data_IF_216444480083
#
_entry.id   IF_216444480083
#
_cell.length_a   1.000
_cell.length_b   1.000
_cell.length_c   1.000
_cell.angle_alpha   90.00
_cell.angle_beta   90.00
_cell.angle_gamma   90.00
#
_symmetry.space_group_name_H-M   'P 1'
#
loop_
_entity.id
_entity.type
_entity.pdbx_description
1 polymer ?
#
# COMPACT_ATOMS: atom_id res chain seq x y z
N UNK A 1 -19.96 -30.11 18.69
CA UNK A 1 -18.16 -29.16 18.62
C UNK A 1 -18.92 -28.14 17.96
N UNK A 2 -18.64 -27.06 18.51
CA UNK A 2 -18.78 -25.59 18.21
C UNK A 2 -17.31 -25.21 17.83
N UNK A 3 -16.68 -25.35 16.78
CA UNK A 3 -15.45 -25.21 16.41
C UNK A 3 -15.95 -23.40 15.95
N UNK A 4 -15.55 -22.73 17.15
CA UNK A 4 -15.65 -21.20 17.03
C UNK A 4 -14.08 -20.85 16.17
N UNK A 5 -13.76 -20.78 14.87
CA UNK A 5 -12.33 -20.45 14.31
C UNK A 5 -12.35 -18.96 15.03
N UNK A 6 -11.52 -18.95 15.76
CA UNK A 6 -11.22 -17.58 16.04
C UNK A 6 -10.31 -16.77 15.12
N UNK A 7 -11.10 -16.09 14.18
CA UNK A 7 -10.44 -15.30 13.57
C UNK A 7 -9.18 -14.29 14.30
N UNK A 8 -7.80 -15.12 13.95
CA UNK A 8 -6.81 -14.13 13.89
C UNK A 8 -6.74 -12.66 13.49
N UNK A 9 -7.67 -11.83 14.29
CA UNK A 9 -7.69 -10.36 13.83
C UNK A 9 -5.92 -10.21 14.23
N UNK A 10 -5.04 -10.42 13.37
CA UNK A 10 -4.43 -9.75 13.27
C UNK A 10 -4.39 -8.12 13.30
N UNK A 11 -4.80 -7.60 14.59
CA UNK A 11 -5.19 -6.03 14.74
C UNK A 11 -3.50 -5.33 14.18
N UNK A 12 -2.66 -5.92 12.98
CA UNK A 12 -2.09 -5.16 12.33
C UNK A 12 -3.14 -3.84 11.68
N UNK A 13 -2.24 -2.61 11.46
CA UNK A 13 -3.26 -1.60 10.98
C UNK A 13 -4.00 -1.41 9.79
N UNK A 14 -4.57 -2.69 9.51
CA UNK A 14 -4.66 -3.24 8.34
C UNK A 14 -4.22 -2.76 6.86
N UNK A 15 -2.51 -1.92 7.03
CA UNK A 15 -1.68 -2.04 6.05
C UNK A 15 -0.52 -3.00 6.18
N UNK A 16 -0.83 -3.29 5.15
CA UNK A 16 -0.09 -4.56 4.53
C UNK A 16 1.10 -3.99 4.52
N UNK A 17 2.40 -4.75 5.43
CA UNK A 17 4.07 -4.79 5.13
C UNK A 17 4.66 -4.56 3.76
N UNK A 18 5.30 -3.54 3.58
CA UNK A 18 6.14 -3.30 2.01
C UNK A 18 7.44 -3.06 2.04
N UNK A 19 8.24 -4.01 1.46
CA UNK A 19 9.24 -3.85 1.04
C UNK A 19 9.75 -3.38 0.35
N UNK A 20 9.26 -3.33 -0.58
CA UNK A 20 9.55 -1.84 -1.95
C UNK A 20 8.42 -1.32 -2.62
N UNK A 21 8.16 0.05 -1.82
CA UNK A 21 7.20 0.59 -2.20
C UNK A 21 7.00 0.99 -3.33
N UNK A 22 7.73 0.97 -4.93
CA UNK A 22 7.37 1.17 -5.87
C UNK A 22 6.47 -0.29 -6.29
N UNK A 23 6.69 -1.48 -5.71
CA UNK A 23 5.65 -2.47 -6.02
C UNK A 23 5.05 -3.37 -4.61
N UNK A 24 4.26 -2.54 -4.18
CA UNK A 24 3.74 -2.76 -3.42
C UNK A 24 2.80 -4.42 -3.85
N UNK A 25 2.21 -4.81 -2.51
CA UNK A 25 1.41 -6.15 -2.34
C UNK A 25 0.75 -5.85 -1.51
N UNK A 26 -0.48 -6.58 -1.82
CA UNK A 26 -1.65 -7.08 -1.28
C UNK A 26 -1.63 -7.56 0.43
N UNK A 27 -2.66 -7.59 1.00
CA UNK A 27 -2.97 -8.59 2.16
C UNK A 27 -2.09 -9.87 2.06
N UNK A 28 -2.61 -10.68 0.69
CA UNK A 28 -2.66 -12.02 0.32
C UNK A 28 -0.72 -12.37 -0.52
N UNK A 29 -0.19 -11.22 -0.31
CA UNK A 29 1.19 -10.98 -0.79
C UNK A 29 1.05 -10.87 -2.51
N UNK A 30 -0.02 -10.68 -2.77
CA UNK A 30 0.04 -10.72 -4.69
C UNK A 30 0.55 -8.95 -5.10
N UNK A 31 1.08 -8.92 -5.97
CA UNK A 31 1.75 -7.43 -6.26
C UNK A 31 0.24 -6.40 -6.45
N UNK A 32 -0.05 -5.62 -6.62
CA UNK A 32 -1.14 -4.48 -6.57
C UNK A 32 -0.03 -2.93 -6.92
N UNK A 33 -1.26 -2.24 -7.59
CA UNK A 33 -0.77 -0.83 -8.13
C UNK A 33 -0.58 -0.07 -6.96
N UNK A 34 0.41 0.81 -7.02
CA UNK A 34 0.59 1.76 -5.81
C UNK A 34 -0.46 2.91 -5.56
N UNK A 35 -1.38 2.85 -6.07
CA UNK A 35 -2.43 3.83 -5.79
C UNK A 35 -3.85 3.18 -5.47
N UNK A 36 -3.91 1.75 -6.16
CA UNK A 36 -5.21 0.76 -5.25
C UNK A 36 -4.65 0.50 -4.01
N UNK A 37 -3.11 0.22 -3.69
CA UNK A 37 -2.81 0.25 -2.59
C UNK A 37 -3.00 1.25 -1.57
N UNK A 38 -3.29 2.39 -1.69
CA UNK A 38 -3.46 3.52 -0.93
C UNK A 38 -5.03 4.07 -0.97
N UNK A 39 -5.70 3.45 -1.86
CA UNK A 39 -7.35 3.70 -1.78
C UNK A 39 -8.04 2.32 -0.73
N UNK A 40 -7.13 1.27 -0.61
CA UNK A 40 -7.56 0.02 0.02
C UNK A 40 -6.92 -0.16 1.16
N UNK A 41 -5.66 0.48 1.79
CA UNK A 41 -4.73 -0.32 2.64
C UNK A 41 -4.94 1.33 4.01
N UNK A 42 -4.97 2.35 3.06
CA UNK A 42 -4.38 3.75 3.49
C UNK A 42 -5.77 4.62 3.62
N UNK A 43 -6.75 4.27 4.01
CA UNK A 43 -7.33 4.91 3.62
C UNK A 43 -8.18 5.42 5.54
N UNK A 44 -7.90 6.87 5.90
CA UNK A 44 -8.53 7.16 7.16
C UNK A 44 -6.77 7.05 7.56
N UNK A 45 -5.46 6.62 7.48
CA UNK A 45 -4.44 6.43 7.72
C UNK A 45 -3.45 7.07 7.02
N UNK A 46 -3.30 8.15 6.97
CA UNK A 46 -2.67 8.80 6.04
C UNK A 46 -1.26 9.39 6.66
N UNK A 47 -0.90 8.96 8.16
CA UNK A 47 0.65 9.21 8.67
C UNK A 47 1.57 7.79 8.73
N UNK A 48 0.27 6.33 8.27
CA UNK A 48 1.10 5.32 8.28
C UNK A 48 2.34 5.20 7.25
N UNK A 49 3.43 4.73 8.35
CA UNK A 49 4.55 4.77 7.31
C UNK A 49 4.65 3.99 5.98
N UNK A 50 4.10 3.20 5.94
CA UNK A 50 4.23 1.97 4.64
C UNK A 50 3.26 3.24 3.77
N UNK A 51 2.24 3.54 4.35
CA UNK A 51 1.36 4.61 3.06
C UNK A 51 2.13 5.87 2.89
N UNK A 52 2.71 6.31 3.49
CA UNK A 52 3.71 7.63 3.51
C UNK A 52 4.45 7.04 2.29
N UNK A 53 5.43 5.86 2.52
CA UNK A 53 6.20 5.79 1.75
C UNK A 53 5.56 5.74 -0.02
N UNK A 54 4.38 4.40 -0.24
CA UNK A 54 3.95 4.03 -1.16
C UNK A 54 3.34 5.55 -2.11
N UNK A 55 2.95 6.02 -1.10
CA UNK A 55 2.15 7.71 -1.68
C UNK A 55 3.63 8.37 -2.35
N UNK A 56 4.31 8.46 -1.68
CA UNK A 56 6.07 8.77 -2.17
C UNK A 56 5.80 8.48 -3.49
N UNK A 57 6.16 7.10 -3.58
CA UNK A 57 6.58 6.24 -4.55
C UNK A 57 5.58 6.76 -6.01
N UNK A 58 4.07 6.11 -5.64
CA UNK A 58 3.70 6.80 -6.57
C UNK A 58 3.50 8.21 -7.03
N UNK A 59 3.79 8.78 -6.49
CA UNK A 59 3.90 10.90 -7.34
C UNK A 59 5.34 10.70 -7.61
N UNK A 60 6.47 9.86 -7.44
CA UNK A 60 7.68 10.06 -7.82
C UNK A 60 7.60 9.24 -9.48
N UNK A 61 6.57 8.30 -9.29
CA UNK A 61 6.85 7.52 -11.05
C UNK A 61 6.04 8.61 -11.84
N UNK A 62 4.56 9.20 -11.06
CA UNK A 62 4.06 10.40 -12.33
C UNK A 62 4.51 11.25 -12.26
N UNK A 63 6.16 11.69 -11.85
CA UNK A 63 6.75 12.69 -11.93
C UNK A 63 7.66 12.33 -13.19
N UNK A 64 8.24 11.08 -12.92
CA UNK A 64 8.99 10.43 -14.02
C UNK A 64 8.44 10.52 -15.46
N UNK A 65 7.49 9.90 -15.78
CA UNK A 65 6.24 10.48 -16.91
C UNK A 65 6.12 11.47 -17.01
N UNK A 66 6.50 12.48 -16.61
CA UNK A 66 6.00 14.39 -16.81
C UNK A 66 6.93 15.40 -16.56
N UNK A 67 8.06 14.92 -17.32
CA UNK A 67 8.93 15.94 -17.58
C UNK A 67 9.04 15.81 -19.21
N UNK A 68 8.30 17.14 -19.97
CA UNK A 68 8.89 17.18 -21.41
C UNK A 68 10.24 17.23 -21.35
N UNK A 69 10.98 16.42 -22.01
CA UNK A 69 12.30 17.12 -22.80
C UNK A 69 12.05 18.01 -23.40
N UNK A 70 12.21 19.15 -23.07
CA UNK A 70 12.02 20.61 -23.80
C UNK A 70 11.68 21.89 -22.72
N UNK A 71 12.84 22.03 -21.80
CA UNK A 71 12.85 23.33 -21.39
C UNK A 71 14.55 24.01 -21.47
#
# INVERSE_FOLDING_TARGET
MVVAAVLLSACSDGVPHVEDPHRPVDADGNPIKGTEFIQKYCAGKPTHETCVKVQKAVSSDATKGGLPKGW
#
